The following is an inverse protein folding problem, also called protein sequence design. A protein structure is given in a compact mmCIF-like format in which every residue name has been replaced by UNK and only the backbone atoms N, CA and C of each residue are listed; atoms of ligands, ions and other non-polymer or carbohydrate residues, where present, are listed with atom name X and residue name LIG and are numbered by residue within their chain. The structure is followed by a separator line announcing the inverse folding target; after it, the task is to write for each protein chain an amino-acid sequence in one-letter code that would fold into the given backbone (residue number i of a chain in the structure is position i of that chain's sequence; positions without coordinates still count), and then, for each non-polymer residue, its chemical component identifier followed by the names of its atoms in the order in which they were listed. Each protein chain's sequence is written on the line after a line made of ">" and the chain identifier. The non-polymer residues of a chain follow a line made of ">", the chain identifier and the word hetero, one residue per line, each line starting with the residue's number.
data_IF_636751018241
#
_entry.id   IF_636751018241
#
_cell.length_a   1.000
_cell.length_b   1.000
_cell.length_c   1.000
_cell.angle_alpha   90.00
_cell.angle_beta   90.00
_cell.angle_gamma   90.00
#
_symmetry.space_group_name_H-M   'P 1'
#
loop_
_entity.id
_entity.type
_entity.pdbx_description
1 polymer ?
#
# COMPACT_ATOMS: atom_id res chain seq x y z
N UNK A 1 -17.15 -5.40 -9.31
CA UNK A 1 -16.90 -6.33 -8.23
C UNK A 1 -16.39 -5.89 -6.80
N UNK A 2 -17.16 -5.69 -5.84
CA UNK A 2 -16.51 -5.45 -4.32
C UNK A 2 -15.73 -5.75 -3.58
N UNK A 3 -14.66 -5.40 -3.22
CA UNK A 3 -13.02 -6.03 -3.06
C UNK A 3 -13.49 -5.47 -1.76
N UNK A 4 -13.46 -5.57 -0.63
CA UNK A 4 -13.19 -5.45 0.96
C UNK A 4 -12.14 -5.33 1.09
N UNK A 5 -11.83 -3.57 1.39
CA UNK A 5 -10.38 -3.51 1.92
C UNK A 5 -10.05 -3.49 3.82
N UNK A 6 -8.98 -4.03 3.72
CA UNK A 6 -8.42 -4.21 4.85
C UNK A 6 -7.02 -3.51 5.25
N UNK A 7 -7.09 -2.39 6.02
CA UNK A 7 -5.98 -1.53 6.70
C UNK A 7 -5.46 -2.19 8.06
N UNK A 8 -3.68 -2.48 7.82
CA UNK A 8 -3.17 -3.12 8.96
C UNK A 8 -3.47 -1.47 10.32
N UNK A 9 -2.89 -2.40 11.66
CA UNK A 9 -2.53 -0.85 12.43
C UNK A 9 -1.20 -0.14 12.28
N UNK A 10 -0.17 -1.13 11.58
CA UNK A 10 0.87 -0.70 11.36
C UNK A 10 0.71 0.79 10.15
N UNK A 11 0.31 0.50 9.36
CA UNK A 11 -0.34 1.48 8.03
C UNK A 11 -0.96 2.23 8.51
N UNK A 12 -2.13 1.96 9.00
CA UNK A 12 -2.93 3.77 9.81
C UNK A 12 -2.25 4.19 10.85
N UNK A 13 -0.89 3.79 11.32
CA UNK A 13 -0.17 4.51 11.98
C UNK A 13 1.01 5.13 11.18
N UNK A 14 1.10 4.71 10.36
CA UNK A 14 2.31 5.28 9.18
C UNK A 14 1.50 6.44 8.42
N UNK A 15 0.51 6.33 8.20
CA UNK A 15 -0.33 7.03 7.27
C UNK A 15 -0.72 8.33 7.94
N UNK A 16 -1.40 8.32 8.83
CA UNK A 16 -1.64 9.55 10.10
C UNK A 16 -0.59 10.11 10.06
N UNK A 17 0.84 10.06 10.46
CA UNK A 17 2.29 10.36 10.50
C UNK A 17 2.15 11.04 9.45
N UNK A 18 2.15 10.29 8.11
CA UNK A 18 2.36 11.22 6.75
C UNK A 18 1.45 12.24 6.38
N UNK A 19 0.55 12.37 7.02
CA UNK A 19 -0.65 13.42 6.59
C UNK A 19 -0.47 14.33 7.46
N UNK A 20 0.55 14.50 8.31
CA UNK A 20 1.26 15.47 9.34
C UNK A 20 2.24 15.85 9.06
N UNK A 21 2.93 15.17 8.24
CA UNK A 21 4.37 15.52 7.56
C UNK A 21 4.35 16.10 6.14
N UNK A 22 3.50 15.53 5.33
CA UNK A 22 3.38 15.31 3.62
C UNK A 22 2.09 15.54 3.08
N UNK A 23 1.13 16.35 3.12
CA UNK A 23 0.11 16.60 2.50
C UNK A 23 0.21 15.98 1.25
N UNK A 24 0.96 16.38 0.13
CA UNK A 24 1.23 16.36 -0.62
C UNK A 24 1.01 14.65 -1.09
N UNK A 25 2.62 14.23 -0.75
CA UNK A 25 2.35 12.31 -0.46
C UNK A 25 0.99 11.51 -0.35
N UNK A 26 0.45 12.35 1.14
CA UNK A 26 -0.62 11.78 1.70
C UNK A 26 -1.71 11.40 0.19
N UNK A 27 -1.62 12.71 -0.49
CA UNK A 27 -2.72 12.71 -1.50
C UNK A 27 -2.52 11.34 -2.47
N UNK A 28 -1.39 11.39 -2.71
CA UNK A 28 -0.97 10.31 -4.04
C UNK A 28 -1.00 9.13 -3.19
N UNK A 29 -1.00 8.72 -2.29
CA UNK A 29 -1.26 7.45 -1.35
C UNK A 29 -2.34 6.83 -1.33
N UNK A 30 -3.99 8.57 -1.41
CA UNK A 30 -5.27 8.23 -1.37
C UNK A 30 -5.53 7.85 -2.78
N UNK A 31 -5.17 8.50 -3.76
CA UNK A 31 -5.12 8.32 -5.47
C UNK A 31 -4.61 6.87 -5.80
N UNK A 32 -3.19 6.47 -5.48
CA UNK A 32 -3.18 4.61 -5.45
C UNK A 32 -3.86 3.65 -5.02
N UNK A 33 -4.55 4.01 -3.62
CA UNK A 33 -5.73 3.09 -3.27
C UNK A 33 -6.91 3.60 -3.62
N UNK A 34 -7.12 4.34 -4.63
CA UNK A 34 -8.08 4.40 -5.71
C UNK A 34 -7.83 3.63 -6.68
N UNK A 35 -6.70 3.33 -7.14
CA UNK A 35 -5.74 2.56 -8.41
C UNK A 35 -6.44 1.08 -7.62
N UNK A 36 -5.57 0.54 -6.74
CA UNK A 36 -5.87 -0.35 -6.04
C UNK A 36 -7.38 -0.84 -6.40
N UNK A 37 -7.88 -0.14 -5.14
CA UNK A 37 -9.45 -0.75 -5.58
C UNK A 37 -10.06 -0.92 -6.46
N UNK A 38 -9.87 -0.06 -7.51
CA UNK A 38 -10.00 -0.25 -9.25
C UNK A 38 -9.76 -1.26 -9.61
N UNK A 39 -8.16 -1.72 -9.90
CA UNK A 39 -7.46 -2.81 -10.19
C UNK A 39 -6.45 -3.30 -9.50
N UNK A 40 -6.76 -4.05 -8.30
CA UNK A 40 -5.56 -4.74 -7.51
C UNK A 40 -4.64 -5.24 -7.96
N UNK A 41 -4.91 -5.87 -9.33
CA UNK A 41 -4.11 -6.88 -9.98
C UNK A 41 -3.21 -6.35 -11.37
N UNK A 42 -2.91 -5.05 -10.93
CA UNK A 42 -2.14 -3.99 -12.39
C UNK A 42 -0.67 -4.24 -11.57
N UNK A 43 -0.39 -4.03 -10.37
CA UNK A 43 0.98 -3.63 -9.79
C UNK A 43 1.66 -4.87 -9.87
N UNK A 44 2.91 -5.39 -10.09
CA UNK A 44 4.40 -6.40 -9.98
C UNK A 44 4.00 -6.76 -8.78
N UNK A 45 3.59 -8.27 -8.66
CA UNK A 45 3.77 -9.08 -7.84
C UNK A 45 5.40 -9.25 -7.05
N UNK A 46 5.52 -9.43 -5.55
CA UNK A 46 6.75 -9.90 -4.99
C UNK A 46 7.27 -11.27 -5.28
N UNK A 47 8.04 -11.78 -5.53
CA UNK A 47 8.77 -13.00 -5.92
C UNK A 47 9.16 -13.83 -4.27
N UNK A 48 9.30 -15.20 -4.65
CA UNK A 48 9.43 -16.37 -3.34
C UNK A 48 8.54 -16.11 -2.06
N UNK A 49 9.51 -15.93 -1.01
CA UNK A 49 8.58 -15.88 0.19
C UNK A 49 7.26 -14.87 0.36
N UNK A 50 7.67 -14.08 -0.62
CA UNK A 50 6.88 -12.88 -0.73
C UNK A 50 5.54 -13.05 -1.90
N UNK A 51 5.60 -14.32 -2.52
CA UNK A 51 4.71 -14.36 -3.25
C UNK A 51 3.94 -13.63 -3.13
N UNK A 52 2.62 -12.82 -3.83
CA UNK A 52 1.16 -12.76 -3.32
C UNK A 52 1.14 -11.58 -3.41
N UNK A 53 2.03 -10.77 -2.42
CA UNK A 53 1.96 -9.17 -2.04
C UNK A 53 2.99 -8.59 -3.32
N UNK A 54 2.26 -7.36 -3.33
CA UNK A 54 2.31 -5.80 -4.39
C UNK A 54 3.12 -4.74 -3.92
N UNK A 55 3.78 -4.59 -4.39
CA UNK A 55 4.74 -3.13 -4.02
C UNK A 55 4.74 -2.41 -5.12
N UNK A 56 4.57 -0.98 -4.26
CA UNK A 56 3.81 0.22 -5.19
C UNK A 56 4.98 1.21 -4.50
N UNK A 57 6.24 1.96 -5.27
CA UNK A 57 7.03 2.49 -5.09
C UNK A 57 5.96 4.27 -5.04
N UNK A 58 6.17 5.48 -4.47
CA UNK A 58 5.66 6.79 -3.83
C UNK A 58 6.55 7.74 -3.71
N UNK A 59 7.43 7.69 -4.61
CA UNK A 59 9.04 8.45 -4.33
C UNK A 59 9.47 7.76 -3.19
N UNK A 60 9.95 8.22 -1.99
CA UNK A 60 11.00 7.87 -1.25
C UNK A 60 9.44 6.66 -0.18
N UNK A 61 8.96 6.52 -0.55
CA UNK A 61 8.11 5.49 0.01
C UNK A 61 8.01 4.46 -0.67
N UNK A 62 7.23 3.59 0.26
CA UNK A 62 6.73 1.92 -0.48
C UNK A 62 5.96 1.38 0.41
N UNK A 63 4.70 0.96 -0.69
CA UNK A 63 3.52 0.68 -0.10
C UNK A 63 3.72 -1.01 -0.69
N UNK A 64 3.09 -1.88 0.99
CA UNK A 64 3.15 -2.93 0.44
C UNK A 64 1.97 -3.32 0.80
N UNK A 65 0.94 -3.72 -0.44
CA UNK A 65 -0.31 -4.68 0.20
C UNK A 65 -0.65 -5.94 -0.74
N UNK A 66 -1.52 -6.64 -0.32
CA UNK A 66 -1.70 -8.36 -0.80
C UNK A 66 -3.16 -8.34 -1.28
N UNK A 67 -3.66 -8.96 -1.81
CA UNK A 67 -4.93 -9.44 -2.40
C UNK A 67 -5.03 -11.04 -2.12
N UNK A 68 -6.04 -11.17 -1.02
CA UNK A 68 -6.22 -12.47 -0.72
C UNK A 68 -8.26 -12.57 -0.94
N UNK A 69 -8.21 -13.36 -2.32
CA UNK A 69 -9.52 -13.76 -2.80
C UNK A 69 -10.15 -12.06 -3.41
N UNK A 70 -11.26 -12.06 -2.80
CA UNK A 70 -11.62 -10.40 -2.93
C UNK A 70 -11.34 -9.70 -1.68
N UNK A 71 -10.35 -9.46 -1.14
CA UNK A 71 -9.63 -8.77 0.44
C UNK A 71 -8.36 -7.94 -0.34
N UNK A 72 -8.51 -7.00 -0.35
CA UNK A 72 -7.02 -6.17 -0.22
C UNK A 72 -6.39 -5.70 1.18
N UNK A 73 -5.71 -6.39 1.19
CA UNK A 73 -4.79 -5.79 2.61
C UNK A 73 -3.59 -5.07 2.94
N UNK A 74 -3.88 -3.96 3.29
CA UNK A 74 -2.98 -2.65 3.14
C UNK A 74 -1.81 -3.19 3.79
N UNK A 75 -0.54 -3.63 3.92
CA UNK A 75 0.07 -3.91 4.89
C UNK A 75 0.99 -2.78 5.80
N UNK A 76 1.94 -2.26 4.91
CA UNK A 76 2.62 -1.09 5.23
C UNK A 76 2.62 -0.01 4.66
N UNK A 77 2.90 0.87 4.87
CA UNK A 77 3.89 1.98 3.99
C UNK A 77 4.81 2.87 4.69
N UNK A 78 5.62 2.38 4.28
CA UNK A 78 7.24 3.03 4.88
C UNK A 78 8.63 3.43 4.32
N UNK A 79 9.23 4.52 4.76
CA UNK A 79 10.11 4.50 3.88
C UNK A 79 10.86 3.75 3.12
N UNK A 80 12.12 3.84 1.94
CA UNK A 80 12.97 2.48 1.33
C UNK A 80 14.00 2.79 2.83
N UNK A 81 14.60 3.70 2.79
CA UNK A 81 15.42 3.75 3.90
C UNK A 81 15.40 2.85 5.13
N UNK A 82 14.34 2.33 5.53
CA UNK A 82 13.71 1.58 6.59
C UNK A 82 13.30 0.38 6.36
N UNK A 83 13.17 -0.28 4.81
CA UNK A 83 12.65 -1.27 4.17
C UNK A 83 14.51 -2.47 3.50
N UNK A 84 15.56 -1.53 4.08
CA UNK A 84 16.64 -2.46 3.89
C UNK A 84 17.48 -2.24 5.02
#
# INVERSE_FOLDING_TARGET
>A
MDYTVEFSSHFTKSIKKLKKKDKILFQQVQNKLIDIISNPSHYKPLKNVLAGYRRIHLGSFVLIYKIEEKTIRIISLDHHDKAY
#
